data_IF_741661716895
#
_entry.id   IF_741661716895
#
_cell.length_a   1.000
_cell.length_b   1.000
_cell.length_c   1.000
_cell.angle_alpha   90.00
_cell.angle_beta   90.00
_cell.angle_gamma   90.00
#
_symmetry.space_group_name_H-M   'P 1'
#
loop_
_entity.id
_entity.type
_entity.pdbx_description
1 polymer ?
#
# COMPACT_ATOMS: atom_id res chain seq x y z
N UNK A 1 4.09 12.75 31.38
CA UNK A 1 3.72 14.48 30.97
C UNK A 1 2.94 14.20 29.73
N UNK A 2 3.35 13.74 28.83
CA UNK A 2 3.07 13.24 27.13
C UNK A 2 3.90 14.51 26.71
N UNK A 3 4.69 15.02 27.05
CA UNK A 3 5.59 16.39 26.54
C UNK A 3 6.81 15.81 25.94
N UNK A 4 6.68 16.15 24.82
CA UNK A 4 7.99 15.65 24.14
C UNK A 4 9.21 16.34 24.70
N UNK A 5 10.32 15.81 25.12
CA UNK A 5 11.08 16.21 25.49
C UNK A 5 12.28 17.13 24.29
N UNK A 6 12.51 18.31 24.52
CA UNK A 6 13.70 19.08 23.75
C UNK A 6 15.18 18.13 23.49
N UNK A 7 15.37 17.79 22.52
CA UNK A 7 16.64 17.16 21.18
C UNK A 7 16.76 15.86 22.07
N UNK A 8 16.06 15.43 22.47
CA UNK A 8 15.95 14.00 22.46
C UNK A 8 14.81 13.16 21.15
N UNK A 9 15.17 12.57 20.46
CA UNK A 9 14.75 11.79 19.57
C UNK A 9 14.58 10.25 19.61
N UNK A 10 13.60 9.66 18.82
CA UNK A 10 13.31 8.16 19.19
C UNK A 10 13.32 7.78 17.82
N UNK A 11 13.61 6.58 17.34
CA UNK A 11 14.04 5.78 15.91
C UNK A 11 13.72 4.35 16.17
N UNK A 12 12.98 3.92 15.26
CA UNK A 12 12.87 2.01 15.37
C UNK A 12 11.32 1.67 16.17
N UNK A 13 11.86 0.35 16.50
CA UNK A 13 10.54 -0.50 17.39
C UNK A 13 10.38 -0.07 18.76
N UNK A 14 11.68 1.20 19.16
CA UNK A 14 11.25 2.15 20.42
C UNK A 14 10.15 2.67 20.90
N UNK A 15 10.05 3.28 19.25
CA UNK A 15 8.65 3.78 18.93
C UNK A 15 7.22 3.59 19.24
N UNK A 16 7.09 2.72 19.36
CA UNK A 16 5.79 1.35 19.22
C UNK A 16 4.77 1.35 18.20
N UNK A 17 5.73 1.96 16.83
CA UNK A 17 5.03 2.52 15.76
C UNK A 17 5.03 1.26 14.78
N UNK A 18 5.27 1.13 13.53
CA UNK A 18 5.28 -0.07 12.56
C UNK A 18 6.89 -0.49 12.85
N UNK A 19 7.05 -1.63 13.14
CA UNK A 19 8.07 -2.08 13.91
C UNK A 19 9.05 -3.20 12.84
N UNK A 20 9.35 -2.35 11.91
CA UNK A 20 9.95 -2.61 10.21
C UNK A 20 11.37 -1.83 10.39
N UNK A 21 12.11 -2.94 9.83
CA UNK A 21 13.33 -2.19 9.54
C UNK A 21 13.66 -0.94 8.96
N UNK A 22 12.66 -1.02 7.82
CA UNK A 22 12.43 0.09 6.69
C UNK A 22 11.76 1.72 7.19
N UNK A 23 11.01 1.12 8.18
CA UNK A 23 10.19 2.09 8.92
C UNK A 23 11.38 3.17 9.68
N UNK A 24 12.23 2.19 10.58
CA UNK A 24 13.15 2.58 11.39
C UNK A 24 13.96 3.66 10.71
N UNK A 25 14.69 3.05 9.41
CA UNK A 25 15.27 3.58 8.61
C UNK A 25 14.63 5.09 8.00
N UNK A 26 13.71 5.15 7.48
CA UNK A 26 13.05 6.20 7.33
C UNK A 26 12.73 7.31 8.56
N UNK A 27 12.19 6.87 9.96
CA UNK A 27 12.34 7.64 11.11
C UNK A 27 13.92 8.29 11.03
N UNK A 28 14.81 7.30 11.28
CA UNK A 28 16.19 7.99 11.05
C UNK A 28 16.18 9.52 10.39
N UNK A 29 16.31 9.33 9.28
CA UNK A 29 16.06 10.03 8.28
C UNK A 29 15.10 11.28 8.23
N UNK A 30 14.09 11.24 9.03
CA UNK A 30 13.11 12.11 9.19
C UNK A 30 13.91 12.80 10.72
N UNK A 31 14.25 12.40 11.51
CA UNK A 31 15.02 12.70 13.02
C UNK A 31 16.12 13.60 12.91
N UNK A 32 16.50 13.24 11.49
CA UNK A 32 18.03 14.49 10.56
C UNK A 32 17.65 15.47 10.39
N UNK A 33 16.61 15.29 9.53
CA UNK A 33 15.77 16.53 8.55
C UNK A 33 15.53 17.02 10.00
N UNK A 34 15.11 16.86 10.94
CA UNK A 34 14.32 18.17 12.02
C UNK A 34 15.56 18.56 13.06
N UNK A 35 16.27 18.00 12.86
CA UNK A 35 17.61 17.95 14.03
C UNK A 35 17.93 19.28 13.14
N UNK A 36 18.19 18.97 11.54
CA UNK A 36 18.25 20.43 10.44
C UNK A 36 17.44 21.46 10.32
N UNK A 37 16.31 21.47 10.97
CA UNK A 37 14.95 22.44 10.95
C UNK A 37 14.09 22.17 9.66
N UNK A 38 13.93 21.32 8.67
CA UNK A 38 13.43 20.90 7.69
C UNK A 38 12.25 20.51 8.13
N UNK A 39 11.79 20.51 9.21
CA UNK A 39 10.27 19.95 9.65
C UNK A 39 9.25 19.09 8.58
N UNK A 40 10.38 17.83 8.63
CA UNK A 40 9.66 16.94 7.86
C UNK A 40 8.55 15.84 8.64
N UNK A 41 7.59 14.94 8.37
CA UNK A 41 6.53 13.98 8.69
C UNK A 41 6.75 12.98 7.98
N UNK A 42 6.21 11.50 8.61
CA UNK A 42 6.12 10.31 8.10
C UNK A 42 4.85 9.95 7.62
N UNK A 43 4.43 9.99 6.46
CA UNK A 43 2.80 9.39 6.50
C UNK A 43 3.49 7.96 6.36
N UNK A 44 2.99 7.26 7.93
CA UNK A 44 3.02 5.64 8.04
C UNK A 44 1.90 4.55 7.24
N UNK A 45 0.71 5.83 6.76
CA UNK A 45 -0.10 4.66 6.12
C UNK A 45 0.53 4.33 4.33
N UNK A 46 1.70 5.34 3.52
CA UNK A 46 2.35 5.10 2.54
C UNK A 46 3.24 3.80 2.91
N UNK A 47 3.56 3.24 4.16
CA UNK A 47 4.96 1.99 4.08
C UNK A 47 4.34 0.83 4.00
N UNK A 48 4.57 0.29 3.14
CA UNK A 48 4.73 -1.35 2.99
C UNK A 48 4.80 -2.20 4.17
N UNK A 49 4.64 -3.32 4.14
CA UNK A 49 4.61 -4.32 5.55
C UNK A 49 4.69 -5.61 5.14
N UNK A 50 5.64 -6.73 4.61
CA UNK A 50 5.64 -7.67 4.17
C UNK A 50 6.24 -8.75 5.54
N UNK A 51 5.42 -9.83 5.04
CA UNK A 51 5.82 -11.07 6.02
C UNK A 51 5.48 -12.36 4.77
N UNK A 52 7.31 -12.79 5.26
CA UNK A 52 8.01 -13.98 4.34
C UNK A 52 7.83 -15.17 4.64
N UNK A 53 6.52 -15.61 4.72
CA UNK A 53 5.75 -16.74 4.45
C UNK A 53 6.06 -17.44 3.32
N UNK A 54 5.38 -18.74 3.05
CA UNK A 54 5.25 -19.11 1.67
C UNK A 54 3.67 -19.73 1.87
N UNK A 55 2.77 -18.93 0.87
CA UNK A 55 2.73 -18.05 0.12
C UNK A 55 3.08 -16.17 0.85
N UNK A 56 3.75 -15.26 0.49
CA UNK A 56 3.82 -14.26 1.01
C UNK A 56 3.30 -13.69 1.16
N UNK A 57 2.72 -12.48 2.41
CA UNK A 57 1.92 -11.69 2.48
C UNK A 57 2.28 -10.14 2.90
N UNK A 58 1.78 -9.23 2.39
CA UNK A 58 2.07 -8.01 1.75
C UNK A 58 0.64 -6.99 2.00
N UNK A 59 1.16 -5.58 2.72
CA UNK A 59 0.10 -4.83 2.76
C UNK A 59 0.86 -2.96 2.98
N UNK A 60 -0.14 -2.59 2.62
CA UNK A 60 0.02 -1.38 2.50
C UNK A 60 -1.41 -0.41 2.85
N UNK A 61 -1.00 1.01 3.40
CA UNK A 61 -2.84 1.71 3.63
C UNK A 61 -3.53 0.99 4.62
N UNK A 62 -4.64 1.01 4.44
CA UNK A 62 -5.93 1.19 4.93
C UNK A 62 -6.17 0.22 5.29
N UNK A 63 -6.91 -0.64 6.23
CA UNK A 63 -7.02 -1.94 6.40
C UNK A 63 -8.83 -1.67 5.95
N UNK A 64 -9.53 -2.96 5.20
CA UNK A 64 -10.88 -2.52 5.01
C UNK A 64 -11.85 -1.83 6.30
N UNK A 65 -11.70 -2.12 7.36
CA UNK A 65 -12.12 -1.61 8.85
C UNK A 65 -11.99 -0.32 8.91
N UNK A 66 -10.95 0.04 8.61
CA UNK A 66 -10.38 1.44 8.95
C UNK A 66 -10.66 2.19 7.47
N UNK A 67 -10.89 1.92 6.07
CA UNK A 67 -11.56 2.52 4.70
C UNK A 67 -12.51 2.86 5.24
N UNK A 68 -13.54 1.91 5.73
CA UNK A 68 -15.06 1.77 5.94
C UNK A 68 -15.04 2.66 7.07
N UNK A 69 -14.74 2.92 7.90
CA UNK A 69 -14.28 4.15 9.27
C UNK A 69 -14.38 5.43 8.44
N UNK A 70 -13.40 5.84 7.65
CA UNK A 70 -12.93 6.68 7.03
C UNK A 70 -14.22 7.34 5.79
N UNK A 71 -14.65 6.34 4.86
CA UNK A 71 -15.80 6.32 4.25
C UNK A 71 -16.84 6.73 4.68
N UNK A 72 -17.69 6.42 5.97
CA UNK A 72 -18.77 6.94 7.04
C UNK A 72 -18.15 8.36 7.37
N UNK A 73 -17.06 8.52 8.04
CA UNK A 73 -17.02 9.88 8.38
C UNK A 73 -16.73 11.02 7.34
N UNK A 74 -16.10 11.14 6.76
CA UNK A 74 -15.61 11.94 5.06
C UNK A 74 -16.70 11.72 4.27
N UNK A 75 -18.19 10.82 3.93
CA UNK A 75 -19.23 10.36 3.22
C UNK A 75 -19.01 9.72 1.82
N UNK A 76 -17.88 9.77 1.75
CA UNK A 76 -17.95 9.00 0.34
C UNK A 76 -18.07 7.61 0.23
N UNK A 77 -17.84 6.44 -0.67
CA UNK A 77 -18.48 5.25 -0.83
C UNK A 77 -16.94 4.40 -1.41
N UNK A 78 -16.98 3.69 0.16
CA UNK A 78 -15.85 3.20 -0.34
C UNK A 78 -15.59 1.64 -1.72
N UNK A 79 -14.97 1.54 -2.69
CA UNK A 79 -14.63 0.41 -3.59
C UNK A 79 -13.73 -0.48 -2.77
N UNK A 80 -14.46 -1.66 -3.52
CA UNK A 80 -13.36 -2.89 -3.25
C UNK A 80 -12.92 -3.86 -4.48
N UNK A 81 -11.88 -4.15 -5.26
CA UNK A 81 -11.97 -5.31 -6.15
C UNK A 81 -10.81 -6.25 -5.46
N UNK A 82 -10.60 -7.46 -6.42
CA UNK A 82 -9.93 -8.74 -6.02
C UNK A 82 -9.58 -9.10 -7.43
N UNK A 83 -7.80 -8.99 -7.45
CA UNK A 83 -7.46 -10.26 -8.74
C UNK A 83 -6.77 -10.96 -8.02
N UNK A 84 -6.67 -12.31 -9.25
CA UNK A 84 -6.14 -13.57 -8.61
C UNK A 84 -4.87 -14.12 -9.62
N UNK A 85 -4.18 -14.60 -9.07
CA UNK A 85 -2.73 -14.98 -9.28
C UNK A 85 -2.99 -16.32 -10.09
N UNK A 86 -4.45 -16.99 -10.19
CA UNK A 86 -5.22 -17.95 -10.79
C UNK A 86 -5.19 -17.33 -12.29
N UNK A 87 -5.25 -16.12 -12.47
CA UNK A 87 -5.68 -15.38 -13.97
C UNK A 87 -4.09 -14.95 -14.26
N UNK A 88 -3.22 -14.62 -14.33
CA UNK A 88 -1.65 -14.69 -13.85
C UNK A 88 -1.25 -15.78 -14.63
N UNK A 89 -0.88 -15.15 -16.09
CA UNK A 89 0.44 -16.27 -17.19
C UNK A 89 1.41 -16.68 -16.61
N UNK A 90 1.98 -15.50 -15.78
CA UNK A 90 3.15 -15.86 -15.06
C UNK A 90 3.42 -16.51 -13.95
N UNK A 91 2.25 -16.27 -12.86
CA UNK A 91 1.87 -17.46 -11.94
C UNK A 91 1.66 -18.98 -12.31
N UNK A 92 0.79 -18.71 -13.26
CA UNK A 92 0.55 -20.12 -14.06
C UNK A 92 2.05 -20.77 -14.53
N UNK A 93 2.79 -20.19 -15.10
CA UNK A 93 4.12 -20.49 -15.85
C UNK A 93 4.78 -20.72 -14.40
N UNK A 94 5.01 -20.30 -13.38
CA UNK A 94 5.79 -20.49 -13.07
C UNK A 94 4.97 -21.74 -10.86
N UNK A 95 3.75 -22.45 -11.62
CA UNK A 95 3.44 -23.56 -11.39
C UNK A 95 2.74 -22.94 -9.40
N UNK A 96 2.78 -21.56 -9.73
CA UNK A 96 2.60 -21.17 -7.95
C UNK A 96 1.84 -20.05 -8.25
N UNK A 97 0.25 -20.19 -8.33
CA UNK A 97 -0.72 -19.17 -8.77
C UNK A 97 -1.97 -19.49 -7.49
N UNK A 98 -1.80 -19.82 -6.29
CA UNK A 98 -2.61 -19.48 -5.02
C UNK A 98 -1.69 -18.26 -4.46
N UNK A 99 -3.12 -17.59 -4.56
CA UNK A 99 -2.93 -15.99 -3.73
C UNK A 99 -4.10 -15.01 -4.84
N UNK A 100 -4.18 -13.49 -3.99
CA UNK A 100 -4.64 -12.49 -4.70
C UNK A 100 -4.32 -11.40 -4.15
N UNK A 101 -4.71 -10.37 -4.95
CA UNK A 101 -4.88 -8.63 -4.65
C UNK A 101 -5.98 -8.48 -4.28
N UNK A 102 -5.88 -7.60 -2.72
CA UNK A 102 -7.27 -7.01 -3.02
C UNK A 102 -7.09 -5.67 -2.87
N UNK A 103 -7.95 -4.52 -3.45
CA UNK A 103 -6.92 -2.85 -3.50
C UNK A 103 -8.50 -2.46 -2.92
N UNK A 104 -8.30 -1.61 -1.93
CA UNK A 104 -9.35 -0.41 -1.26
C UNK A 104 -9.19 1.00 -2.18
N UNK A 105 -10.17 1.13 -2.28
CA UNK A 105 -10.48 2.63 -3.40
C UNK A 105 -11.66 3.98 -2.79
N UNK A 106 -11.68 4.79 -2.97
CA UNK A 106 -12.17 6.12 -3.16
C UNK A 106 -13.25 5.69 -4.40
N UNK A 107 -14.66 5.33 -4.33
CA UNK A 107 -15.35 5.74 -5.83
C UNK A 107 -15.37 6.62 -6.20
N UNK A 108 -15.50 8.39 -5.10
CA UNK A 108 -15.76 9.54 -5.69
C UNK A 108 -14.61 10.06 -6.39
N UNK A 109 -13.37 10.09 -5.45
CA UNK A 109 -11.90 10.63 -6.08
C UNK A 109 -11.14 9.76 -7.14
N UNK A 110 -11.33 8.69 -6.64
CA UNK A 110 -10.23 7.02 -7.72
C UNK A 110 -9.40 6.85 -6.48
N UNK A 111 -8.92 7.36 -5.47
CA UNK A 111 -8.04 7.72 -4.31
C UNK A 111 -7.53 6.54 -4.17
N UNK A 112 -6.26 5.73 -4.17
CA UNK A 112 -5.52 4.27 -3.70
C UNK A 112 -5.82 4.18 -2.69
N UNK A 113 -6.57 3.41 -1.34
CA UNK A 113 -6.83 3.64 0.31
C UNK A 113 -5.88 3.07 0.86
N UNK A 114 -5.46 1.83 -0.18
CA UNK A 114 -4.90 0.22 0.52
C UNK A 114 -4.95 -0.75 -0.27
N UNK A 115 -3.91 -1.66 -0.12
CA UNK A 115 -3.98 -2.97 -0.79
C UNK A 115 -3.11 -3.86 0.13
N UNK A 116 -3.80 -5.59 0.31
CA UNK A 116 -3.39 -6.57 0.30
C UNK A 116 -3.23 -7.46 -0.28
N UNK A 117 -2.10 -7.65 -0.53
CA UNK A 117 -1.26 -9.34 -1.49
C UNK A 117 -1.19 -10.43 -0.86
N UNK A 118 -1.66 -11.35 -0.91
CA UNK A 118 -0.95 -13.07 -0.54
C UNK A 118 -0.60 -13.71 -1.84
N UNK A 119 -0.01 -14.34 -1.78
CA UNK A 119 0.76 -14.92 -3.29
C UNK A 119 2.47 -14.64 -3.54
N UNK A 120 2.38 -15.05 -4.56
CA UNK A 120 3.87 -15.15 -5.26
C UNK A 120 4.84 -13.87 -5.41
N UNK A 121 5.97 -13.34 -4.50
CA UNK A 121 6.22 -12.01 -4.49
C UNK A 121 5.70 -11.13 -3.93
N UNK A 122 4.66 -11.47 -3.01
CA UNK A 122 4.05 -10.61 -2.66
C UNK A 122 4.78 -8.89 -1.69
N UNK A 123 5.71 -9.44 -1.49
CA UNK A 123 6.56 -8.42 -1.00
C UNK A 123 7.08 -7.23 -1.73
N UNK A 124 7.82 -7.95 -2.94
CA UNK A 124 8.21 -7.12 -3.72
C UNK A 124 6.86 -6.47 -4.83
N UNK A 125 5.35 -6.71 -5.32
CA UNK A 125 4.53 -6.28 -5.39
C UNK A 125 3.74 -5.05 -4.90
N UNK A 126 3.52 -4.86 -3.71
CA UNK A 126 3.12 -4.11 -2.81
C UNK A 126 3.92 -2.64 -2.59
N UNK A 127 4.88 -2.91 -3.45
CA UNK A 127 5.54 -1.29 -3.63
C UNK A 127 5.30 -0.27 -4.63
N UNK A 128 4.50 -1.21 -5.90
CA UNK A 128 3.77 -0.24 -6.63
C UNK A 128 2.88 0.24 -5.69
N UNK A 129 2.01 -0.40 -5.43
CA UNK A 129 0.72 0.32 -4.27
C UNK A 129 1.00 1.15 -3.70
N UNK A 130 2.11 1.14 -2.62
CA UNK A 130 2.31 1.78 -2.06
C UNK A 130 3.38 3.23 -2.27
N UNK A 131 3.84 3.27 -3.84
CA UNK A 131 3.94 4.59 -4.48
C UNK A 131 2.36 5.53 -4.45
N UNK A 132 1.56 4.58 -5.27
CA UNK A 132 0.33 5.13 -5.51
C UNK A 132 -0.30 5.45 -3.93
N UNK A 133 -0.22 4.75 -3.07
CA UNK A 133 -0.90 5.69 -1.42
C UNK A 133 -0.02 6.71 -1.28
N UNK A 134 1.26 6.62 -1.30
CA UNK A 134 2.34 7.71 -0.75
C UNK A 134 1.82 9.18 -1.44
N UNK A 135 1.41 8.89 -2.83
CA UNK A 135 1.11 10.07 -4.23
C UNK A 135 -0.42 10.23 -4.31
N UNK A 136 -0.85 9.66 -3.47
CA UNK A 136 -2.58 9.63 -3.61
C UNK A 136 -2.85 9.63 -4.92
N UNK A 137 -2.56 8.55 -6.11
CA UNK A 137 -2.93 8.29 -6.91
C UNK A 137 -3.87 7.85 -6.84
N UNK A 138 -4.71 8.17 -8.51
CA UNK A 138 -6.43 7.63 -8.91
C UNK A 138 -6.36 6.31 -9.53
N UNK A 139 -6.98 5.30 -9.02
CA UNK A 139 -6.99 4.15 -10.10
C UNK A 139 -7.11 4.25 -11.57
N UNK A 140 -7.79 5.86 -11.99
CA UNK A 140 -7.94 5.81 -13.11
C UNK A 140 -7.18 6.55 -14.31
N UNK A 141 -5.74 7.21 -12.97
CA UNK A 141 -4.28 7.34 -13.95
C UNK A 141 -3.58 6.02 -14.05
N UNK A 142 -3.62 4.84 -12.82
CA UNK A 142 -3.05 3.84 -12.60
C UNK A 142 -3.03 2.32 -14.01
N UNK A 143 -4.39 2.81 -14.31
CA UNK A 143 -5.55 1.83 -15.01
C UNK A 143 -5.00 2.21 -16.20
N UNK A 144 -4.43 3.33 -16.72
CA UNK A 144 -3.67 3.36 -17.79
C UNK A 144 -2.22 3.31 -18.05
N UNK A 145 -1.91 3.09 -16.95
CA UNK A 145 -0.27 2.38 -16.83
C UNK A 145 -0.17 1.16 -17.89
N UNK A 146 0.96 0.98 -18.15
CA UNK A 146 1.44 -0.12 -19.19
C UNK A 146 2.38 -1.14 -18.32
N UNK A 147 2.20 -2.17 -17.84
CA UNK A 147 2.87 -3.24 -16.84
C UNK A 147 3.63 -4.09 -18.32
N UNK A 148 4.80 -4.94 -18.03
CA UNK A 148 5.30 -5.62 -18.66
C UNK A 148 4.79 -6.81 -18.64
N UNK A 149 4.50 -7.68 -19.84
CA UNK A 149 4.05 -9.04 -20.29
C UNK A 149 5.04 -10.24 -20.37
N UNK A 150 5.09 -11.06 -19.62
CA UNK A 150 4.10 -11.80 -19.34
C UNK A 150 5.05 -11.45 -17.35
N UNK A 151 4.38 -11.02 -16.23
CA UNK A 151 5.27 -10.41 -14.97
C UNK A 151 4.16 -11.06 -13.91
N UNK A 152 4.22 -10.63 -12.66
CA UNK A 152 3.15 -10.59 -12.02
C UNK A 152 2.42 -9.83 -11.58
N UNK A 153 3.20 -8.37 -12.13
CA UNK A 153 2.78 -7.36 -11.47
C UNK A 153 1.82 -6.44 -12.16
N UNK A 154 1.38 -7.80 -13.47
CA UNK A 154 -0.11 -7.52 -14.00
C UNK A 154 -1.42 -7.98 -13.15
N UNK A 155 -1.13 -8.63 -11.67
CA UNK A 155 -2.18 -8.53 -10.70
C UNK A 155 -2.42 -7.65 -10.42
N UNK A 156 -1.53 -6.48 -9.69
CA UNK A 156 -1.42 -5.52 -9.66
C UNK A 156 -2.69 -4.35 -10.73
N UNK A 157 -1.98 -4.41 -12.29
CA UNK A 157 -2.48 -3.99 -13.09
C UNK A 157 -3.96 -4.62 -13.28
N UNK A 158 -4.41 -5.58 -13.16
CA UNK A 158 -5.48 -6.22 -13.44
C UNK A 158 -6.69 -5.53 -12.14
N UNK A 159 -6.16 -5.31 -11.28
CA UNK A 159 -6.93 -4.55 -10.03
C UNK A 159 -6.98 -3.27 -10.03
N UNK A 160 -6.37 -2.51 -10.61
CA UNK A 160 -5.94 -1.16 -10.90
C UNK A 160 -7.19 -0.69 -12.20
N UNK A 161 -7.73 -1.55 -13.08
CA UNK A 161 -8.10 -1.76 -14.11
C UNK A 161 -9.81 -1.99 -13.63
N UNK A 162 -10.07 -3.15 -13.03
CA UNK A 162 -11.35 -3.10 -12.67
C UNK A 162 -11.52 -2.19 -11.64
N UNK A 163 -10.84 -1.41 -10.46
CA UNK A 163 -11.25 -0.59 -9.60
C UNK A 163 -11.86 0.87 -10.61
N UNK A 164 -10.99 1.07 -11.83
CA UNK A 164 -11.24 2.62 -12.80
C UNK A 164 -12.73 1.79 -13.07
N UNK A 165 -13.19 1.06 -13.85
CA UNK A 165 -14.38 -0.06 -14.21
C UNK A 165 -15.52 0.42 -12.81
N UNK A 166 -15.07 1.02 -11.96
CA UNK A 166 -16.44 0.87 -10.93
C UNK A 166 -16.30 2.50 -10.72
N UNK A 167 -15.55 3.48 -11.23
CA UNK A 167 -15.84 4.47 -11.31
C UNK A 167 -17.16 5.12 -12.08
N UNK A 168 -17.52 6.09 -11.20
CA UNK A 168 -18.53 6.89 -12.08
C UNK A 168 -18.24 7.53 -13.62
N UNK A 169 -18.43 7.77 -14.78
CA UNK A 169 -18.25 8.60 -15.64
C UNK A 169 -18.18 9.99 -15.60
#
# INVERSE_FOLDING_TARGET
NGQPVPHLWAVGDVTGKLMLAHTAAAQGTVAVDNILGHGREIDYRSIPAATFTHPEISSVGLTEADAKALAEKDGFQLGSVRSYFKANSKALAELDSDGLMKLLFNKTSGEVLGAHIYGLHAADLIQEVANAVARRQSVRQLATEVHTHPTLSEVVEVAYKQAAAQLAA
#
